data_IF_159160428285
#
_entry.id   IF_159160428285
#
_cell.length_a   1.000
_cell.length_b   1.000
_cell.length_c   1.000
_cell.angle_alpha   90.00
_cell.angle_beta   90.00
_cell.angle_gamma   90.00
#
_symmetry.space_group_name_H-M   'P 1'
#
loop_
_entity.id
_entity.type
_entity.pdbx_description
1 polymer ?
#
# COMPACT_ATOMS: atom_id res chain seq x y z
N UNK A 1 47.76 39.83 -62.94
CA UNK A 1 46.60 39.48 -61.98
C UNK A 1 46.38 40.32 -60.68
N UNK A 2 45.13 40.60 -60.76
CA UNK A 2 44.89 41.50 -59.10
C UNK A 2 45.58 42.77 -58.72
N UNK A 3 44.84 43.69 -58.57
CA UNK A 3 45.21 45.32 -58.23
C UNK A 3 45.61 45.55 -56.94
N UNK A 4 46.18 45.94 -56.21
CA UNK A 4 45.76 47.37 -55.32
C UNK A 4 44.85 47.11 -53.86
N UNK A 5 45.69 47.25 -52.67
CA UNK A 5 45.00 47.46 -51.44
C UNK A 5 44.19 49.02 -51.42
N UNK A 6 43.15 48.50 -50.60
CA UNK A 6 43.30 49.86 -49.42
C UNK A 6 41.50 50.57 -48.32
N UNK A 7 41.95 50.48 -47.67
CA UNK A 7 40.57 51.18 -46.61
C UNK A 7 39.65 50.67 -46.29
N UNK A 8 39.17 50.51 -44.73
CA UNK A 8 38.74 51.08 -43.68
C UNK A 8 37.65 51.80 -43.32
N UNK A 9 37.08 51.03 -41.92
CA UNK A 9 36.27 51.99 -41.08
C UNK A 9 34.91 52.04 -41.22
N UNK A 10 34.39 51.32 -39.70
CA UNK A 10 33.01 52.02 -39.12
C UNK A 10 31.65 51.76 -39.05
N UNK A 11 30.76 51.27 -38.18
CA UNK A 11 30.04 51.68 -37.08
C UNK A 11 28.37 51.74 -37.75
N UNK A 12 27.51 51.69 -37.41
CA UNK A 12 26.86 51.24 -36.13
C UNK A 12 25.32 50.91 -36.68
N UNK A 13 24.51 50.33 -35.39
CA UNK A 13 23.39 50.73 -34.78
C UNK A 13 22.33 50.31 -36.34
N UNK A 14 21.43 49.23 -36.07
CA UNK A 14 19.73 49.93 -35.31
C UNK A 14 19.29 48.19 -35.52
N UNK A 15 18.96 47.54 -34.22
CA UNK A 15 17.80 47.41 -33.70
C UNK A 15 17.07 46.41 -33.84
N UNK A 16 16.47 45.64 -33.12
CA UNK A 16 15.43 44.98 -33.01
C UNK A 16 14.43 44.53 -34.66
N UNK A 17 14.22 43.29 -34.40
CA UNK A 17 13.03 42.37 -33.93
C UNK A 17 12.81 41.47 -34.42
N UNK A 18 13.07 39.94 -34.29
CA UNK A 18 11.89 38.72 -34.12
C UNK A 18 12.79 37.89 -33.05
N UNK A 19 12.77 37.41 -31.91
CA UNK A 19 11.99 36.33 -31.37
C UNK A 19 12.08 34.72 -32.05
N UNK A 20 12.83 34.08 -31.46
CA UNK A 20 12.70 32.84 -31.03
C UNK A 20 13.60 32.34 -30.18
N UNK A 21 13.56 32.64 -29.17
CA UNK A 21 12.93 32.04 -27.89
C UNK A 21 13.90 30.49 -28.22
N UNK A 22 15.12 30.18 -27.90
CA UNK A 22 15.39 28.84 -27.53
C UNK A 22 14.92 28.54 -26.04
N UNK A 23 13.56 28.13 -25.86
CA UNK A 23 13.17 27.50 -25.15
C UNK A 23 14.48 26.23 -24.83
N UNK A 24 15.03 25.99 -24.04
CA UNK A 24 15.65 24.41 -23.67
C UNK A 24 14.27 23.55 -22.89
N UNK A 25 13.40 23.03 -23.86
CA UNK A 25 12.85 21.80 -22.95
C UNK A 25 13.34 21.34 -22.68
N UNK A 26 14.36 21.19 -21.04
CA UNK A 26 14.63 20.09 -20.40
C UNK A 26 13.91 19.13 -20.13
N UNK A 27 13.63 18.02 -21.11
CA UNK A 27 13.15 17.04 -21.00
C UNK A 27 13.24 16.48 -20.05
N UNK A 28 13.00 16.46 -18.12
CA UNK A 28 12.66 15.85 -17.20
C UNK A 28 12.20 14.04 -17.76
N UNK A 29 13.94 12.87 -18.39
CA UNK A 29 12.99 12.29 -18.50
C UNK A 29 13.04 11.65 -17.36
N UNK A 30 12.07 11.32 -16.45
CA UNK A 30 11.57 10.38 -15.52
C UNK A 30 13.01 9.22 -15.50
N UNK A 31 12.99 9.11 -14.51
CA UNK A 31 14.83 8.22 -14.62
C UNK A 31 13.43 7.02 -14.07
N UNK A 32 13.15 6.42 -14.90
CA UNK A 32 12.63 4.91 -14.45
C UNK A 32 13.63 4.33 -13.50
N UNK A 33 13.43 4.58 -12.06
CA UNK A 33 14.32 3.78 -11.07
C UNK A 33 14.04 2.18 -11.27
N UNK A 34 15.48 1.44 -11.06
CA UNK A 34 15.18 0.20 -10.98
C UNK A 34 14.69 -0.72 -9.63
N UNK A 35 13.95 -1.56 -9.58
CA UNK A 35 13.56 -2.06 -8.10
C UNK A 35 14.41 -2.16 -7.24
N UNK A 36 15.97 -2.75 -7.56
CA UNK A 36 16.82 -2.76 -6.97
C UNK A 36 17.00 -1.01 -6.30
N UNK A 37 17.39 -0.25 -6.74
CA UNK A 37 17.34 1.12 -6.39
C UNK A 37 16.06 1.28 -5.32
N UNK A 38 15.01 1.49 -5.92
CA UNK A 38 13.86 1.54 -4.65
C UNK A 38 13.91 0.45 -3.67
N UNK A 39 14.32 -0.36 -3.83
CA UNK A 39 14.36 -1.15 -2.63
C UNK A 39 15.70 -0.84 -1.13
N UNK A 40 16.92 -0.31 -2.28
CA UNK A 40 17.65 0.37 -1.02
C UNK A 40 17.60 1.40 -0.94
N UNK A 41 16.52 2.95 -0.96
CA UNK A 41 16.15 3.79 -0.82
C UNK A 41 15.32 3.90 0.31
N UNK A 42 14.20 3.13 0.01
CA UNK A 42 13.21 2.26 1.18
C UNK A 42 14.30 1.99 2.31
N UNK A 43 15.23 1.20 2.18
CA UNK A 43 16.02 0.85 3.12
C UNK A 43 17.03 1.53 3.97
N UNK A 44 17.39 3.09 3.20
CA UNK A 44 18.34 4.11 3.60
C UNK A 44 17.24 5.09 4.29
N UNK A 45 16.13 5.24 3.87
CA UNK A 45 15.14 6.17 4.12
C UNK A 45 14.10 6.10 5.28
N UNK A 46 14.33 4.55 5.64
CA UNK A 46 12.97 3.90 6.16
C UNK A 46 12.62 4.79 7.79
N UNK A 47 13.08 5.45 8.15
CA UNK A 47 12.78 6.38 9.66
C UNK A 47 12.01 7.54 9.03
N UNK A 48 12.55 8.40 7.80
CA UNK A 48 11.17 8.91 7.07
C UNK A 48 10.46 8.82 6.45
N UNK A 49 9.84 7.71 6.26
CA UNK A 49 8.92 7.16 5.73
C UNK A 49 7.86 6.92 6.19
N UNK A 50 6.53 7.51 6.50
CA UNK A 50 5.87 7.29 7.27
C UNK A 50 4.69 6.69 6.57
N UNK A 51 3.89 5.61 6.99
CA UNK A 51 3.07 4.72 6.27
C UNK A 51 1.60 4.75 7.25
N UNK A 52 0.43 4.64 6.88
CA UNK A 52 -0.69 5.04 7.34
C UNK A 52 -0.99 3.09 7.71
N UNK A 53 -1.39 3.00 8.80
CA UNK A 53 -1.74 1.39 9.20
C UNK A 53 -2.89 1.55 9.79
N UNK A 54 -4.09 0.55 9.08
CA UNK A 54 -5.51 -0.02 9.86
C UNK A 54 -5.64 -0.95 10.77
N UNK A 55 -6.33 -0.96 11.57
CA UNK A 55 -6.35 -2.08 12.85
C UNK A 55 -7.59 -2.78 12.05
N UNK A 56 -7.45 -3.96 12.20
CA UNK A 56 -8.53 -5.32 11.84
C UNK A 56 -8.44 -6.23 12.72
N UNK A 57 -7.85 -5.85 14.13
CA UNK A 57 -8.46 -6.95 15.11
C UNK A 57 -9.73 -6.63 15.55
N UNK A 58 -10.72 -7.41 16.38
CA UNK A 58 -11.37 -6.99 16.78
C UNK A 58 -11.31 -6.31 18.47
N UNK A 59 -10.87 -5.17 18.58
CA UNK A 59 -10.88 -4.31 19.48
C UNK A 59 -9.62 -3.75 19.43
N UNK A 60 -8.57 -3.80 20.78
CA UNK A 60 -7.53 -2.35 20.98
C UNK A 60 -6.20 -3.27 20.59
N UNK A 61 -5.73 -2.75 19.41
CA UNK A 61 -4.45 -3.33 19.12
C UNK A 61 -3.14 -2.39 19.71
N UNK A 62 -1.94 -3.09 20.32
CA UNK A 62 -0.89 -2.23 20.86
C UNK A 62 0.13 -3.37 20.40
N UNK A 63 1.27 -2.46 20.05
CA UNK A 63 2.44 -2.51 19.68
C UNK A 63 4.16 -1.78 19.94
N UNK A 64 4.33 -1.98 20.90
CA UNK A 64 5.84 -1.31 21.22
C UNK A 64 7.45 -1.87 20.95
N UNK A 65 7.65 -1.15 19.95
CA UNK A 65 9.03 -1.37 19.15
C UNK A 65 10.22 -1.17 20.03
N UNK A 66 10.83 -2.16 20.76
CA UNK A 66 11.77 -1.40 21.58
C UNK A 66 13.16 -0.75 20.56
N UNK A 67 13.49 -0.92 19.62
CA UNK A 67 14.34 -0.80 18.85
C UNK A 67 14.14 1.09 18.14
N UNK A 68 13.05 1.11 17.63
CA UNK A 68 12.37 2.31 16.95
C UNK A 68 12.06 3.15 18.40
N UNK A 69 11.46 2.79 19.26
CA UNK A 69 10.72 3.30 20.44
C UNK A 69 9.86 3.78 20.09
N UNK A 70 9.24 3.50 18.72
CA UNK A 70 7.90 4.24 18.66
C UNK A 70 6.45 2.84 19.38
N UNK A 71 5.16 3.50 19.41
CA UNK A 71 4.36 2.40 19.93
C UNK A 71 3.56 2.91 18.85
N UNK A 72 2.46 1.95 18.67
CA UNK A 72 0.75 2.17 18.14
C UNK A 72 0.57 1.45 18.74
N UNK A 73 -0.86 2.32 19.25
CA UNK A 73 -2.09 2.03 19.96
C UNK A 73 -2.76 2.77 19.81
N UNK A 74 -4.05 1.60 18.80
CA UNK A 74 -5.34 1.88 18.08
C UNK A 74 -5.85 1.47 18.88
N UNK A 75 -7.44 1.95 19.62
CA UNK A 75 -8.30 1.37 20.35
C UNK A 75 -9.34 0.37 19.96
N UNK A 76 -9.48 0.69 19.05
CA UNK A 76 -10.96 -0.09 18.20
C UNK A 76 -10.61 -0.30 16.89
N UNK A 77 -11.70 -1.12 16.55
CA UNK A 77 -11.42 -1.52 14.96
C UNK A 77 -11.37 -0.60 14.11
N UNK A 78 -10.83 -0.66 13.35
CA UNK A 78 -11.09 0.56 11.95
C UNK A 78 -10.05 1.93 12.54
N UNK A 79 -9.58 2.10 13.63
CA UNK A 79 -8.84 3.40 13.84
C UNK A 79 -7.58 2.92 12.98
N UNK A 80 -6.97 4.35 12.56
CA UNK A 80 -5.44 4.45 11.59
C UNK A 80 -4.75 5.20 12.45
N UNK A 81 -3.27 4.66 12.70
CA UNK A 81 -2.27 5.72 12.42
C UNK A 81 -1.01 5.48 11.90
N UNK A 82 -0.45 6.46 12.13
CA UNK A 82 0.45 6.85 10.73
C UNK A 82 1.82 5.89 11.59
N UNK A 83 2.54 5.36 11.29
CA UNK A 83 4.11 4.60 11.48
C UNK A 83 5.01 4.86 10.48
N UNK A 84 6.51 4.54 11.32
CA UNK A 84 7.29 4.94 9.94
C UNK A 84 7.67 3.26 9.05
N UNK A 85 8.42 3.41 8.39
CA UNK A 85 8.40 2.09 7.68
C UNK A 85 9.83 0.83 8.44
N UNK A 86 10.30 1.83 8.93
CA UNK A 86 11.40 1.20 10.09
C UNK A 86 10.71 0.75 11.19
N UNK A 87 9.79 1.28 11.99
CA UNK A 87 9.25 -0.05 12.49
C UNK A 87 8.20 -1.21 11.77
N UNK A 88 7.78 -0.96 10.88
CA UNK A 88 6.73 -2.09 10.03
C UNK A 88 7.96 -3.06 9.57
N UNK A 89 8.90 -2.74 9.36
CA UNK A 89 10.14 -3.29 8.94
C UNK A 89 10.59 -4.10 10.11
N UNK A 90 10.71 -3.86 11.66
CA UNK A 90 11.25 -4.30 12.65
C UNK A 90 9.77 -5.52 13.54
N UNK A 91 8.81 -4.67 12.97
CA UNK A 91 7.28 -5.46 13.46
C UNK A 91 7.63 -6.78 12.87
N UNK A 92 7.79 -6.38 11.31
CA UNK A 92 7.76 -8.09 10.14
C UNK A 92 9.12 -8.82 10.71
N UNK A 93 10.08 -8.44 11.17
CA UNK A 93 11.39 -8.91 11.75
C UNK A 93 10.96 -9.99 12.82
N UNK A 94 9.94 -9.39 14.20
CA UNK A 94 9.91 -9.74 15.04
C UNK A 94 8.54 -10.60 15.27
N UNK A 95 7.77 -9.92 14.87
CA UNK A 95 6.10 -10.42 14.52
C UNK A 95 5.52 -10.81 13.49
N UNK A 96 6.04 -11.57 13.10
CA UNK A 96 5.68 -11.12 11.44
C UNK A 96 4.46 -11.80 11.08
N UNK A 97 3.90 -12.72 12.34
CA UNK A 97 2.12 -13.33 11.97
C UNK A 97 1.43 -11.91 12.11
N UNK A 98 1.62 -10.83 12.44
CA UNK A 98 0.39 -9.77 12.52
C UNK A 98 0.35 -9.06 11.25
N UNK A 99 1.53 -8.89 10.60
CA UNK A 99 0.94 -8.35 8.72
C UNK A 99 0.66 -9.74 8.25
N UNK A 100 0.75 -10.87 8.45
CA UNK A 100 0.30 -11.94 7.54
C UNK A 100 -0.90 -12.10 7.80
N UNK A 101 -1.33 -12.39 9.37
CA UNK A 101 -2.80 -12.60 9.69
C UNK A 101 -3.83 -11.01 9.04
N UNK A 102 -3.02 -10.49 8.53
CA UNK A 102 -3.83 -8.98 8.26
C UNK A 102 -4.48 -8.27 9.43
N UNK A 103 -3.47 -8.43 10.82
CA UNK A 103 -4.41 -7.74 11.69
C UNK A 103 -4.07 -6.10 11.90
N UNK A 104 -3.24 -6.02 10.93
CA UNK A 104 -2.80 -4.30 10.46
C UNK A 104 -2.40 -4.80 9.53
N UNK A 105 -3.14 -3.50 8.92
CA UNK A 105 -3.26 -3.41 7.67
C UNK A 105 -3.12 -1.69 7.09
N UNK A 106 -1.70 -1.83 5.82
CA UNK A 106 -0.74 -0.98 5.31
C UNK A 106 -2.02 0.03 4.28
N UNK A 107 -2.74 1.19 4.59
CA UNK A 107 -3.81 2.17 3.70
C UNK A 107 -3.29 3.07 2.57
N UNK A 108 -2.15 3.61 3.15
CA UNK A 108 -1.05 4.59 2.63
C UNK A 108 0.11 4.99 2.71
N UNK A 109 0.75 5.58 2.21
CA UNK A 109 1.86 6.13 2.03
C UNK A 109 2.73 7.58 1.94
N UNK A 110 2.72 8.13 2.85
CA UNK A 110 3.07 10.08 3.09
C UNK A 110 4.87 9.85 2.19
N UNK A 111 5.00 9.18 1.28
CA UNK A 111 6.07 9.56 0.28
C UNK A 111 6.41 9.55 -1.13
N UNK A 112 7.46 9.53 -1.81
CA UNK A 112 7.41 9.57 -3.24
C UNK A 112 7.59 8.26 -3.84
N UNK A 113 6.66 7.42 -3.12
CA UNK A 113 6.80 5.85 -2.92
C UNK A 113 5.24 4.92 -3.32
N UNK A 114 4.94 3.89 -4.02
CA UNK A 114 3.53 3.46 -3.90
C UNK A 114 3.27 2.23 -3.22
N UNK A 115 2.32 1.89 -2.56
CA UNK A 115 2.05 0.94 -1.45
C UNK A 115 2.70 -0.28 -2.18
N UNK A 116 2.76 -0.51 -3.38
CA UNK A 116 3.32 -1.63 -3.86
C UNK A 116 4.52 -2.18 -3.99
N UNK A 117 5.45 -0.89 -3.52
CA UNK A 117 6.56 -0.62 -3.47
C UNK A 117 6.93 -1.17 -1.72
N UNK A 118 6.06 -0.46 -0.94
CA UNK A 118 6.54 -0.55 0.62
C UNK A 118 6.33 -2.32 0.93
N UNK A 119 5.03 -3.04 0.12
CA UNK A 119 4.35 -4.29 0.15
C UNK A 119 5.26 -5.09 -0.17
N UNK A 120 6.33 -4.74 -1.56
CA UNK A 120 7.55 -5.52 -2.01
C UNK A 120 8.56 -5.47 -1.28
N UNK A 121 9.31 -4.74 -0.78
CA UNK A 121 10.06 -4.08 0.22
C UNK A 121 10.00 -4.85 1.87
N UNK A 122 8.25 -5.13 2.45
CA UNK A 122 7.85 -5.55 3.24
C UNK A 122 8.16 -7.48 3.16
N UNK A 123 7.74 -7.89 1.59
CA UNK A 123 7.59 -8.99 1.30
C UNK A 123 6.53 -9.35 1.79
N UNK A 124 5.39 -8.63 1.47
CA UNK A 124 3.69 -8.75 1.91
C UNK A 124 2.78 -8.74 1.04
N UNK A 125 3.50 -8.60 -0.13
CA UNK A 125 3.00 -8.75 -1.34
C UNK A 125 1.83 -9.65 -1.87
N UNK A 126 2.35 -10.98 -1.84
CA UNK A 126 1.71 -12.21 -1.74
C UNK A 126 0.04 -12.01 -0.69
N UNK A 127 0.48 -11.55 0.15
CA UNK A 127 -0.48 -11.74 1.27
C UNK A 127 -1.71 -10.59 0.96
N UNK A 128 -1.18 -9.19 0.69
CA UNK A 128 -2.46 -8.51 0.31
C UNK A 128 -2.91 -8.60 -1.02
N UNK A 129 -2.40 -9.50 -1.88
CA UNK A 129 -2.74 -10.02 -3.45
C UNK A 129 -2.84 -8.65 -4.18
N UNK A 130 -3.71 -8.57 -5.24
CA UNK A 130 -4.10 -7.32 -5.97
C UNK A 130 -5.17 -6.36 -5.30
N UNK A 131 -5.04 -6.28 -4.67
CA UNK A 131 -6.76 -5.68 -3.73
C UNK A 131 -6.47 -5.37 -2.61
N UNK A 132 -6.82 -3.64 -2.34
CA UNK A 132 -6.27 -3.19 -0.94
C UNK A 132 -7.51 -3.81 -0.01
N UNK A 133 -7.17 -3.82 1.01
CA UNK A 133 -8.44 -4.91 1.72
C UNK A 133 -8.37 -3.80 3.11
N UNK A 134 -9.81 -3.01 2.62
CA UNK A 134 -10.14 -2.37 4.25
C UNK A 134 -11.36 -3.29 4.86
N UNK A 135 -12.29 -2.61 5.96
CA UNK A 135 -13.46 -2.75 6.77
C UNK A 135 -14.31 -3.21 5.68
N UNK A 136 -14.45 -2.13 4.66
CA UNK A 136 -15.83 -1.97 3.94
C UNK A 136 -15.61 -3.33 2.75
N UNK A 137 -14.56 -3.15 2.50
CA UNK A 137 -13.80 -4.63 1.61
C UNK A 137 -15.07 -6.25 1.95
N UNK A 138 -14.73 -6.18 3.24
CA UNK A 138 -14.92 -7.35 3.71
C UNK A 138 -16.54 -7.34 3.90
N UNK A 139 -16.85 -6.51 4.86
CA UNK A 139 -18.61 -6.12 4.68
C UNK A 139 -18.91 -6.09 3.47
N UNK A 140 -18.41 -5.41 2.24
CA UNK A 140 -18.87 -5.74 0.93
C UNK A 140 -18.85 -7.23 0.40
N UNK A 141 -18.03 -7.77 0.45
CA UNK A 141 -17.47 -9.37 0.41
C UNK A 141 -18.97 -10.30 0.93
N UNK A 142 -19.08 -9.73 2.12
CA UNK A 142 -19.91 -10.34 2.79
C UNK A 142 -21.13 -10.43 2.87
N UNK A 143 -21.84 -8.68 2.76
CA UNK A 143 -23.03 -8.83 2.74
C UNK A 143 -23.51 -8.76 1.22
N UNK A 144 -22.80 -7.91 -0.02
CA UNK A 144 -23.00 -7.47 -1.52
C UNK A 144 -22.51 -8.91 -2.37
N UNK A 145 -21.61 -8.67 -2.52
CA UNK A 145 -20.92 -10.02 -3.44
C UNK A 145 -21.84 -11.52 -3.47
N UNK A 146 -22.20 -11.20 -4.70
CA UNK A 146 -22.76 -12.61 -5.05
C UNK A 146 -22.21 -14.08 -4.43
N UNK A 147 -22.53 -14.97 -4.65
CA UNK A 147 -22.29 -15.73 -3.89
C UNK A 147 -21.07 -16.39 -4.59
N UNK A 148 -20.90 -16.50 -6.44
CA UNK A 148 -20.06 -17.29 -7.12
C UNK A 148 -18.78 -16.72 -6.78
N UNK A 149 -18.75 -15.44 -6.85
CA UNK A 149 -17.65 -13.92 -6.67
C UNK A 149 -16.99 -14.70 -5.61
N UNK A 150 -17.85 -14.46 -4.33
CA UNK A 150 -17.96 -14.69 -2.84
C UNK A 150 -16.38 -16.23 -2.72
N UNK A 151 -17.25 -16.95 -3.33
CA UNK A 151 -16.52 -18.39 -3.37
C UNK A 151 -14.88 -18.14 -4.35
N UNK A 152 -15.05 -17.60 -5.10
CA UNK A 152 -13.93 -17.41 -5.83
C UNK A 152 -13.10 -16.65 -5.29
N UNK A 153 -13.57 -15.73 -4.90
CA UNK A 153 -12.72 -14.63 -3.44
C UNK A 153 -11.59 -15.22 -2.37
N UNK A 154 -12.91 -16.27 -1.57
CA UNK A 154 -12.42 -17.68 -0.58
C UNK A 154 -11.36 -17.89 -1.48
N UNK A 155 -10.82 -18.71 -2.56
CA UNK A 155 -10.20 -19.71 -2.66
C UNK A 155 -8.89 -19.06 -3.33
N UNK A 156 -9.47 -17.37 -3.31
CA UNK A 156 -7.86 -17.40 -3.84
C UNK A 156 -7.00 -16.50 -2.68
N UNK A 157 -7.83 -16.06 -2.24
CA UNK A 157 -7.65 -14.99 -0.75
C UNK A 157 -6.56 -15.97 -0.34
N UNK A 158 -5.56 -15.09 0.53
CA UNK A 158 -5.17 -15.50 1.79
C UNK A 158 -5.53 -15.68 2.60
N UNK A 159 -4.94 -16.73 3.91
CA UNK A 159 -5.25 -17.43 4.83
C UNK A 159 -5.93 -16.25 5.61
N UNK A 160 -5.17 -15.20 5.86
CA UNK A 160 -5.42 -14.12 6.61
C UNK A 160 -6.63 -13.34 6.45
N UNK A 161 -6.80 -13.03 5.37
CA UNK A 161 -8.36 -12.66 4.80
C UNK A 161 -9.36 -13.43 5.10
N UNK A 162 -9.33 -14.49 4.86
CA UNK A 162 -9.98 -15.41 4.92
C UNK A 162 -10.61 -15.17 6.31
N UNK A 163 -9.77 -15.67 7.61
CA UNK A 163 -9.99 -15.43 8.55
C UNK A 163 -10.71 -14.23 9.28
N UNK A 164 -10.11 -12.76 8.69
CA UNK A 164 -10.87 -11.62 8.96
C UNK A 164 -12.32 -11.39 8.52
N UNK A 165 -12.91 -12.11 7.13
CA UNK A 165 -14.25 -12.91 6.83
C UNK A 165 -14.64 -13.83 8.05
N UNK A 166 -14.31 -14.88 8.48
CA UNK A 166 -14.73 -15.24 9.58
C UNK A 166 -15.32 -14.78 11.11
N UNK A 167 -13.94 -13.92 10.95
CA UNK A 167 -14.13 -13.26 12.26
C UNK A 167 -14.98 -12.43 12.44
N UNK A 168 -15.35 -11.51 11.10
CA UNK A 168 -16.78 -10.88 11.13
C UNK A 168 -17.85 -11.35 10.81
N UNK A 169 -17.86 -12.86 10.12
CA UNK A 169 -19.44 -13.51 9.95
C UNK A 169 -19.45 -13.95 10.95
N UNK A 170 -18.64 -14.29 12.01
CA UNK A 170 -19.06 -14.69 13.92
C UNK A 170 -20.02 -13.59 14.02
N UNK A 171 -19.28 -12.59 14.00
CA UNK A 171 -19.53 -11.31 15.17
C UNK A 171 -21.16 -11.04 13.99
N UNK A 172 -21.00 -11.07 13.00
CA UNK A 172 -22.90 -10.89 12.48
C UNK A 172 -23.36 -11.97 12.81
N UNK A 173 -23.51 -13.49 12.33
CA UNK A 173 -24.13 -14.40 13.07
C UNK A 173 -24.67 -13.94 14.23
N UNK A 174 -23.62 -13.68 15.66
CA UNK A 174 -24.00 -13.40 17.15
C UNK A 174 -25.12 -11.89 17.14
N UNK A 175 -24.45 -11.54 16.23
CA UNK A 175 -26.10 -9.85 16.03
C UNK A 175 -27.24 -10.29 14.75
N UNK A 176 -27.76 -11.68 14.66
CA UNK A 176 -28.49 -11.98 14.35
C UNK A 176 -28.86 -11.77 12.49
N UNK A 177 -27.71 -11.47 11.61
CA UNK A 177 -27.26 -11.39 10.27
C UNK A 177 -26.46 -12.57 9.67
N UNK A 178 -26.05 -11.97 8.46
CA UNK A 178 -25.12 -13.12 7.50
C UNK A 178 -25.60 -14.21 7.13
N UNK A 179 -27.22 -14.37 6.93
CA UNK A 179 -28.11 -15.33 6.44
C UNK A 179 -27.32 -16.26 5.02
N UNK A 180 -26.45 -16.03 4.67
CA UNK A 180 -25.79 -17.05 3.54
C UNK A 180 -24.91 -17.99 4.07
N UNK A 181 -25.84 -19.41 4.30
CA UNK A 181 -25.23 -20.87 4.71
C UNK A 181 -23.82 -21.30 3.24
N UNK A 182 -24.45 -20.60 2.20
CA UNK A 182 -23.23 -21.09 1.41
C UNK A 182 -21.76 -20.09 1.52
N UNK A 183 -21.87 -18.92 1.59
CA UNK A 183 -20.96 -18.12 1.87
C UNK A 183 -20.07 -18.65 3.39
N UNK A 184 -21.00 -18.90 4.84
CA UNK A 184 -20.49 -19.61 5.91
C UNK A 184 -19.58 -20.59 5.48
N UNK A 185 -20.37 -21.56 4.38
CA UNK A 185 -19.81 -23.01 4.26
C UNK A 185 -18.42 -22.74 3.19
N UNK A 186 -18.57 -21.89 2.44
CA UNK A 186 -17.00 -21.45 2.22
C UNK A 186 -15.91 -20.95 2.94
N UNK A 187 -16.37 -20.35 3.78
CA UNK A 187 -15.05 -19.85 4.74
C UNK A 187 -14.87 -21.22 5.74
N UNK A 188 -15.64 -21.99 6.35
CA UNK A 188 -15.33 -23.02 7.05
C UNK A 188 -14.67 -24.16 6.04
N UNK A 189 -15.26 -24.21 4.67
CA UNK A 189 -14.13 -25.55 4.54
C UNK A 189 -12.66 -24.36 4.09
N UNK A 190 -12.85 -23.73 3.45
CA UNK A 190 -11.21 -23.28 3.51
C UNK A 190 -10.45 -22.86 4.58
N UNK A 191 -11.26 -22.91 5.90
CA UNK A 191 -10.06 -23.04 7.16
C UNK A 191 -10.51 -24.20 7.61
N UNK A 192 -10.92 -25.18 7.30
CA UNK A 192 -10.76 -26.94 7.75
C UNK A 192 -11.68 -26.61 9.50
N UNK A 193 -12.57 -25.64 8.98
CA UNK A 193 -14.06 -25.82 10.45
C UNK A 193 -14.96 -25.88 10.21
N UNK A 194 -15.51 -27.09 9.77
CA UNK A 194 -17.43 -27.32 9.66
C UNK A 194 -18.02 -26.49 10.60
N UNK A 195 -17.44 -26.64 11.66
CA UNK A 195 -18.63 -25.94 13.06
C UNK A 195 -18.50 -24.76 13.15
N UNK A 196 -17.67 -23.93 11.88
CA UNK A 196 -16.93 -22.62 12.54
C UNK A 196 -18.33 -21.41 12.60
N UNK A 197 -19.69 -21.67 12.24
CA UNK A 197 -20.71 -20.72 12.70
C UNK A 197 -22.10 -21.74 13.52
N UNK A 198 -21.45 -22.53 14.24
CA UNK A 198 -22.60 -23.20 14.88
C UNK A 198 -22.84 -22.41 16.28
N UNK A 199 -22.96 -21.42 16.23
CA UNK A 199 -22.79 -20.65 17.49
C UNK A 199 -24.79 -20.25 17.62
#
# INVERSE_FOLDING_TARGET
>A
MAAKKTVEKKKKETVEEIVETKVEKTIVKEVVKTKAEIKRELRQNAKNIEVEVLNMTNGEFFYRCKKTHEELNLQEKGDTDVVTLDFLMTMKNQHRTLLERLDLVILDVYADYEIEDILEYLGLTKIYGEERFDIDYIENAINDMEVNEFSNLVDRASIGLVVKMAERGIQLVKEGGFDSNFKRSCIAKRLGKDDLFDI
#
